data_IF_273736317938
#
_entry.id   IF_273736317938
#
_cell.length_a   1.000
_cell.length_b   1.000
_cell.length_c   1.000
_cell.angle_alpha   90.00
_cell.angle_beta   90.00
_cell.angle_gamma   90.00
#
_symmetry.space_group_name_H-M   'P 1'
#
loop_
_entity.id
_entity.type
_entity.pdbx_description
1 polymer ?
#
# COMPACT_ATOMS: atom_id res chain seq x y z
N UNK A 1 12.43 6.01 -42.58
CA UNK A 1 10.89 6.16 -42.09
C UNK A 1 10.81 4.40 -42.48
N UNK A 2 10.80 3.68 -41.50
CA UNK A 2 10.10 1.96 -41.50
C UNK A 2 8.72 2.63 -40.79
N UNK A 3 7.99 2.58 -42.05
CA UNK A 3 6.36 2.47 -42.15
C UNK A 3 5.65 1.20 -42.13
N UNK A 4 6.10 0.48 -41.05
CA UNK A 4 4.64 -0.50 -40.85
C UNK A 4 3.46 0.14 -40.89
N UNK A 5 3.02 -0.26 -41.82
CA UNK A 5 1.41 -0.29 -41.74
C UNK A 5 0.87 -1.01 -41.16
N UNK A 6 0.04 -1.69 -40.04
CA UNK A 6 -0.60 -2.47 -39.47
C UNK A 6 -1.87 -2.21 -39.87
N UNK A 7 -2.84 -3.31 -40.09
CA UNK A 7 -4.03 -3.55 -40.13
C UNK A 7 -4.50 -2.93 -39.14
N UNK A 8 -6.27 -2.03 -38.84
CA UNK A 8 -7.21 -2.16 -37.81
C UNK A 8 -7.44 -3.16 -37.42
N UNK A 9 -7.51 -4.72 -38.07
CA UNK A 9 -7.83 -5.90 -37.37
C UNK A 9 -6.51 -6.17 -36.58
N UNK A 10 -5.46 -6.18 -36.79
CA UNK A 10 -3.61 -6.37 -36.43
C UNK A 10 -3.83 -5.40 -35.25
N UNK A 11 -4.47 -4.16 -35.06
CA UNK A 11 -4.33 -3.74 -33.79
C UNK A 11 -5.24 -3.99 -32.86
N UNK A 12 -6.59 -4.15 -33.18
CA UNK A 12 -7.43 -4.38 -32.46
C UNK A 12 -7.43 -5.85 -31.51
N UNK A 13 -6.64 -6.91 -32.74
CA UNK A 13 -5.68 -8.54 -32.18
C UNK A 13 -5.34 -8.10 -31.01
N UNK A 14 -4.38 -7.04 -31.19
CA UNK A 14 -3.15 -6.78 -30.30
C UNK A 14 -3.22 -6.64 -29.35
N UNK A 15 -4.16 -4.95 -29.00
CA UNK A 15 -4.72 -4.33 -27.94
C UNK A 15 -5.37 -5.52 -27.03
N UNK A 16 -6.61 -6.46 -27.72
CA UNK A 16 -7.12 -7.47 -26.92
C UNK A 16 -6.47 -8.37 -26.35
N UNK A 17 -5.32 -8.48 -27.15
CA UNK A 17 -4.39 -9.67 -26.52
C UNK A 17 -3.98 -8.91 -25.00
N UNK A 18 -3.14 -7.69 -25.36
CA UNK A 18 -2.42 -6.82 -24.21
C UNK A 18 -3.78 -6.97 -23.18
N UNK A 19 -4.63 -6.28 -23.37
CA UNK A 19 -5.47 -6.30 -22.28
C UNK A 19 -6.15 -7.51 -21.50
N UNK A 20 -6.38 -9.11 -22.30
CA UNK A 20 -6.34 -10.21 -21.77
C UNK A 20 -5.65 -9.88 -20.44
N UNK A 21 -3.91 -10.12 -21.21
CA UNK A 21 -2.63 -10.30 -20.22
C UNK A 21 -2.53 -8.88 -19.18
N UNK A 22 -3.14 -8.09 -19.60
CA UNK A 22 -3.59 -7.11 -18.16
C UNK A 22 -4.69 -7.58 -17.14
N UNK A 23 -5.61 -8.28 -17.61
CA UNK A 23 -6.92 -8.88 -16.83
C UNK A 23 -5.73 -10.18 -16.18
N UNK A 24 -5.07 -10.64 -16.73
CA UNK A 24 -4.83 -11.72 -15.89
C UNK A 24 -3.51 -11.92 -15.31
N UNK A 25 -2.56 -10.17 -15.23
CA UNK A 25 -2.56 -10.20 -14.38
C UNK A 25 -2.93 -10.05 -12.69
N UNK A 26 -4.43 -9.84 -12.90
CA UNK A 26 -5.02 -9.87 -11.45
C UNK A 26 -5.64 -11.51 -10.73
N UNK A 27 -5.39 -11.96 -12.16
CA UNK A 27 -6.16 -13.51 -11.54
C UNK A 27 -5.18 -14.75 -11.34
N UNK A 28 -4.04 -13.89 -12.00
CA UNK A 28 -2.69 -15.22 -11.81
C UNK A 28 -2.45 -15.48 -10.13
N UNK A 29 -2.09 -17.02 -10.02
CA UNK A 29 -1.44 -17.29 -8.34
C UNK A 29 -0.48 -16.45 -8.07
N UNK A 30 -0.21 -16.17 -7.15
CA UNK A 30 0.56 -15.46 -6.37
C UNK A 30 1.48 -16.17 -5.32
N UNK A 31 2.82 -15.47 -5.02
CA UNK A 31 3.50 -16.56 -4.07
C UNK A 31 2.52 -16.33 -2.54
N UNK A 32 3.00 -16.59 -1.79
CA UNK A 32 2.53 -16.66 -0.32
C UNK A 32 3.62 -15.76 -0.14
N UNK A 33 3.22 -14.60 0.82
CA UNK A 33 3.81 -13.39 1.36
C UNK A 33 3.95 -13.31 3.10
N UNK A 34 4.75 -13.10 3.52
CA UNK A 34 4.89 -12.67 4.65
C UNK A 34 4.28 -11.04 5.58
N UNK A 35 4.78 -10.39 4.90
CA UNK A 35 3.88 -8.83 4.91
C UNK A 35 3.46 -8.52 3.59
N UNK A 36 2.16 -7.61 3.70
CA UNK A 36 1.46 -7.13 2.46
C UNK A 36 1.54 -5.58 2.96
N UNK A 37 1.98 -4.98 2.11
CA UNK A 37 1.90 -3.44 2.24
C UNK A 37 0.16 -3.29 1.10
N UNK A 38 -0.91 -2.39 1.42
CA UNK A 38 -1.75 -2.22 0.72
C UNK A 38 -1.58 -0.20 0.81
N UNK A 39 -1.52 0.14 -0.23
CA UNK A 39 -1.65 1.34 -0.26
C UNK A 39 -2.70 2.26 -1.83
N UNK A 40 -3.58 3.13 -1.73
CA UNK A 40 -4.06 3.61 -2.26
C UNK A 40 -3.80 5.12 -3.34
N UNK A 41 -3.91 5.07 -4.55
CA UNK A 41 -3.12 5.75 -5.26
C UNK A 41 -4.42 6.74 -6.37
N UNK A 42 -4.46 7.61 -6.38
CA UNK A 42 -5.38 8.52 -7.49
C UNK A 42 -4.80 8.61 -8.54
N UNK A 43 -5.45 8.13 -9.66
CA UNK A 43 -4.98 8.41 -11.05
C UNK A 43 -5.99 8.83 -11.82
N UNK A 44 -5.92 9.91 -13.01
CA UNK A 44 -6.76 10.57 -13.13
C UNK A 44 -7.40 9.80 -15.06
N UNK A 45 -8.46 9.16 -14.57
CA UNK A 45 -8.97 8.24 -15.80
C UNK A 45 -10.12 8.96 -17.19
N UNK A 46 -9.88 9.18 -18.35
CA UNK A 46 -10.76 9.95 -18.78
C UNK A 46 -12.27 8.55 -19.54
N UNK A 47 -13.33 9.23 -18.95
CA UNK A 47 -14.26 8.26 -19.06
C UNK A 47 -15.25 8.93 -20.17
N UNK A 48 -15.65 8.50 -21.69
CA UNK A 48 -16.80 8.81 -22.62
C UNK A 48 -18.33 8.09 -21.81
N UNK A 49 -18.64 9.35 -21.86
CA UNK A 49 -20.71 9.17 -21.63
C UNK A 49 -21.10 9.62 -22.67
N UNK A 50 -21.04 9.05 -23.63
CA UNK A 50 -21.57 9.50 -25.00
C UNK A 50 -20.84 10.21 -25.65
N UNK A 51 -21.36 11.43 -26.29
CA UNK A 51 -20.50 12.57 -26.80
C UNK A 51 -19.61 13.34 -25.74
N UNK A 52 -20.05 13.34 -24.16
CA UNK A 52 -19.26 13.75 -23.51
C UNK A 52 -17.68 13.23 -22.72
N UNK A 53 -17.07 13.73 -22.68
CA UNK A 53 -15.61 13.12 -21.60
C UNK A 53 -15.08 13.60 -20.70
N UNK A 54 -15.58 13.45 -19.15
CA UNK A 54 -15.33 13.67 -18.70
C UNK A 54 -14.04 13.26 -17.69
N UNK A 55 -12.85 13.75 -16.98
CA UNK A 55 -11.62 13.18 -16.33
C UNK A 55 -12.01 12.99 -14.67
N UNK A 56 -12.17 11.68 -14.10
CA UNK A 56 -12.61 11.64 -12.85
C UNK A 56 -11.02 11.01 -12.36
N UNK A 57 -11.01 11.29 -10.92
CA UNK A 57 -10.25 10.56 -10.17
C UNK A 57 -10.54 9.29 -9.67
N UNK A 58 -9.62 8.11 -9.83
CA UNK A 58 -10.37 7.05 -9.51
C UNK A 58 -8.95 6.72 -8.46
N UNK A 59 -9.41 5.78 -7.54
CA UNK A 59 -8.41 5.48 -6.40
C UNK A 59 -8.87 3.97 -7.13
N UNK A 60 -6.98 3.64 -7.00
CA UNK A 60 -6.32 2.48 -7.28
C UNK A 60 -5.69 1.79 -5.68
N UNK A 61 -6.03 0.85 -5.59
CA UNK A 61 -5.28 -0.07 -4.05
C UNK A 61 -4.15 -0.44 -4.98
N UNK A 62 -3.11 -0.61 -4.58
CA UNK A 62 -2.12 -1.68 -4.83
C UNK A 62 -1.54 -2.41 -4.04
N UNK A 63 -1.43 -3.49 -3.84
CA UNK A 63 -0.86 -4.27 -3.24
C UNK A 63 0.39 -5.26 -3.41
N UNK A 64 1.48 -5.13 -2.54
CA UNK A 64 2.87 -5.47 -2.62
C UNK A 64 2.65 -6.54 -1.51
N UNK A 65 3.60 -7.68 -1.71
CA UNK A 65 4.17 -8.30 -0.67
C UNK A 65 5.68 -8.61 -0.49
N UNK A 66 6.06 -8.83 0.25
CA UNK A 66 7.33 -9.38 0.70
C UNK A 66 7.30 -11.09 1.26
N UNK A 67 7.64 -11.86 -0.36
CA UNK A 67 7.90 -13.31 -0.10
C UNK A 67 8.64 -13.44 1.11
N UNK A 68 8.93 -15.18 1.53
CA UNK A 68 10.00 -15.86 2.62
C UNK A 68 10.87 -15.29 2.33
N UNK A 69 12.01 -15.17 0.59
CA UNK A 69 13.03 -14.84 0.42
C UNK A 69 13.49 -13.64 0.70
N UNK A 70 12.17 -12.51 0.88
CA UNK A 70 12.87 -11.34 1.29
C UNK A 70 12.47 -10.22 0.20
N UNK A 71 11.83 -11.02 -1.22
CA UNK A 71 11.76 -10.31 -2.44
C UNK A 71 10.48 -9.66 -2.84
N UNK A 72 10.43 -8.79 -3.08
CA UNK A 72 9.14 -7.50 -3.13
C UNK A 72 8.38 -7.79 -4.75
N UNK A 73 7.19 -7.74 -4.44
CA UNK A 73 6.42 -8.34 -5.93
C UNK A 73 4.76 -7.49 -5.61
N UNK A 74 4.71 -7.02 -6.84
CA UNK A 74 3.61 -6.95 -6.72
C UNK A 74 2.43 -7.42 -6.93
N UNK A 75 1.10 -7.78 -5.57
CA UNK A 75 0.24 -9.23 -6.01
C UNK A 75 -0.80 -8.78 -7.07
N UNK A 76 -0.94 -7.35 -6.58
CA UNK A 76 -2.64 -6.87 -7.75
C UNK A 76 -2.63 -5.62 -7.45
N UNK A 77 -3.18 -5.04 -8.51
CA UNK A 77 -3.80 -3.70 -8.37
C UNK A 77 -5.25 -3.55 -8.50
N UNK A 78 -6.11 -3.28 -7.83
CA UNK A 78 -7.77 -2.75 -8.02
C UNK A 78 -7.93 -1.22 -8.11
N UNK A 79 -9.15 -1.10 -8.78
CA UNK A 79 -10.20 0.46 -8.84
C UNK A 79 -11.29 0.14 -7.94
N UNK A 80 -10.73 0.67 -7.23
CA UNK A 80 -12.19 1.40 -5.36
C UNK A 80 -12.75 2.47 -5.92
N UNK A 81 -13.80 2.81 -6.84
CA UNK A 81 -14.46 3.78 -6.86
C UNK A 81 -14.82 4.34 -5.56
N UNK A 82 -15.38 3.79 -4.46
CA UNK A 82 -15.78 4.13 -3.16
C UNK A 82 -14.38 3.74 -1.74
N UNK A 83 -14.10 4.18 -1.62
CA UNK A 83 -13.24 3.42 -0.36
C UNK A 83 -14.24 3.10 1.03
N UNK A 84 -15.10 1.66 0.72
CA UNK A 84 -15.90 1.48 0.96
C UNK A 84 -15.30 0.47 2.22
N UNK A 85 -15.75 -0.40 3.33
CA UNK A 85 -15.39 -1.48 3.42
C UNK A 85 -15.59 -2.60 3.22
N UNK A 86 -16.41 -2.59 2.14
CA UNK A 86 -16.64 -3.90 1.31
C UNK A 86 -15.84 -4.47 0.56
N UNK A 87 -14.96 -3.07 -0.20
CA UNK A 87 -14.06 -3.09 -1.50
C UNK A 87 -13.00 -3.71 -0.72
N UNK A 88 -12.66 -3.35 0.61
CA UNK A 88 -11.11 -4.12 0.86
C UNK A 88 -11.67 -5.74 1.60
N UNK A 89 -12.76 -5.98 1.43
CA UNK A 89 -12.86 -7.50 1.82
C UNK A 89 -13.14 -8.26 0.28
N UNK A 90 -13.41 -8.10 -0.48
CA UNK A 90 -13.38 -8.27 -1.93
C UNK A 90 -11.63 -8.50 -2.48
N UNK A 91 -11.01 -7.36 -2.12
CA UNK A 91 -9.54 -7.10 -2.37
C UNK A 91 -8.90 -8.57 -1.49
N UNK A 92 -8.84 -8.55 -0.37
CA UNK A 92 -8.12 -9.50 0.54
C UNK A 92 -8.60 -10.72 0.39
N UNK A 93 -10.52 -10.82 -0.19
CA UNK A 93 -10.20 -12.18 -0.42
C UNK A 93 -9.98 -13.02 -1.82
N UNK A 94 -9.89 -11.67 -2.67
CA UNK A 94 -9.05 -11.86 -4.01
C UNK A 94 -7.62 -12.36 -3.72
N UNK A 95 -6.79 -11.78 -3.38
CA UNK A 95 -5.79 -12.20 -2.52
C UNK A 95 -5.31 -13.67 -2.11
N UNK A 96 -6.55 -13.88 -1.20
CA UNK A 96 -6.49 -14.99 -0.57
C UNK A 96 -6.74 -16.20 -1.37
N UNK A 97 -7.94 -15.78 -2.43
CA UNK A 97 -8.31 -17.07 -3.34
C UNK A 97 -6.73 -17.32 -4.34
N UNK A 98 -5.96 -16.80 -4.49
CA UNK A 98 -4.65 -16.28 -5.44
C UNK A 98 -3.56 -17.24 -4.76
N UNK A 99 -3.86 -16.80 -3.62
CA UNK A 99 -2.94 -17.84 -2.98
C UNK A 99 -1.67 -17.13 -1.91
N UNK A 100 -2.52 -16.32 -1.67
CA UNK A 100 -2.39 -15.54 -0.27
C UNK A 100 -2.40 -16.20 1.02
N UNK A 101 -1.95 -17.41 1.30
CA UNK A 101 -3.02 -18.10 2.86
C UNK A 101 -2.50 -17.45 4.12
N UNK A 102 -0.88 -16.99 4.37
CA UNK A 102 -0.63 -16.92 5.59
C UNK A 102 0.62 -15.68 5.71
N UNK A 103 -0.53 -14.66 5.46
CA UNK A 103 0.42 -13.33 5.97
C UNK A 103 0.32 -12.95 7.07
N UNK A 104 1.38 -12.42 8.07
CA UNK A 104 1.81 -12.51 9.14
C UNK A 104 1.61 -11.17 9.47
N UNK A 105 1.66 -9.95 8.43
CA UNK A 105 1.73 -8.59 8.82
C UNK A 105 0.93 -7.81 7.14
N UNK A 106 -0.13 -7.15 7.67
CA UNK A 106 -0.60 -5.80 6.53
C UNK A 106 -0.16 -4.71 7.29
N UNK A 107 0.57 -4.20 6.30
CA UNK A 107 0.61 -2.50 6.21
C UNK A 107 0.01 -1.33 5.45
N UNK A 108 -0.83 -1.16 6.23
CA UNK A 108 -1.75 -0.14 5.73
C UNK A 108 -2.21 1.36 6.09
N UNK A 109 -2.31 2.83 4.91
CA UNK A 109 -2.52 3.63 5.48
C UNK A 109 -3.67 3.47 6.39
N UNK A 110 -4.28 4.59 7.21
CA UNK A 110 -5.45 4.92 7.88
C UNK A 110 -6.68 4.47 7.19
N UNK A 111 -7.14 3.70 6.27
CA UNK A 111 -8.28 3.42 5.75
C UNK A 111 -9.02 2.74 6.84
N UNK A 112 -10.64 3.65 6.73
CA UNK A 112 -11.29 3.14 7.60
C UNK A 112 -11.94 1.59 7.05
N UNK A 113 -12.39 0.94 8.28
CA UNK A 113 -12.89 -0.28 8.17
C UNK A 113 -11.71 -1.61 7.78
N UNK A 114 -10.67 -1.57 7.28
CA UNK A 114 -9.48 -2.16 6.57
C UNK A 114 -8.77 -3.13 7.48
N UNK A 115 -8.58 -2.62 9.23
CA UNK A 115 -8.02 -3.16 10.03
C UNK A 115 -9.40 -4.46 10.62
N UNK A 116 -10.64 -4.40 10.62
CA UNK A 116 -12.00 -4.63 10.89
C UNK A 116 -11.92 -5.94 9.14
N UNK A 117 -11.52 -5.94 8.02
CA UNK A 117 -11.43 -6.88 6.75
C UNK A 117 -10.41 -7.27 7.08
N UNK A 118 -9.31 -7.23 7.29
CA UNK A 118 -8.19 -7.97 7.56
C UNK A 118 -8.41 -9.00 8.73
N UNK A 119 -8.92 -8.97 10.02
CA UNK A 119 -9.31 -9.59 10.98
C UNK A 119 -10.35 -10.74 10.28
N UNK A 120 -11.19 -10.36 9.60
CA UNK A 120 -12.14 -11.40 8.81
C UNK A 120 -11.23 -12.15 7.96
N UNK A 121 -10.81 -11.92 6.87
CA UNK A 121 -10.00 -12.36 5.97
C UNK A 121 -8.48 -13.07 6.59
N UNK A 122 -8.01 -12.61 7.58
CA UNK A 122 -6.64 -13.24 7.90
C UNK A 122 -6.61 -13.36 8.84
N UNK A 123 -7.36 -13.91 10.03
CA UNK A 123 -7.43 -13.91 11.19
C UNK A 123 -6.20 -14.20 12.22
N UNK A 124 -5.33 -14.74 11.89
CA UNK A 124 -4.01 -14.89 12.52
C UNK A 124 -2.94 -13.44 11.97
N UNK A 125 -3.30 -12.81 10.73
CA UNK A 125 -2.39 -11.45 10.76
C UNK A 125 -2.51 -10.55 11.37
N UNK A 126 -1.50 -9.94 11.80
CA UNK A 126 -1.30 -8.52 12.32
C UNK A 126 -1.86 -7.52 11.81
N UNK A 127 -2.04 -6.52 11.85
CA UNK A 127 -1.76 -4.91 11.22
C UNK A 127 -0.90 -4.05 11.76
N UNK A 128 -0.57 -3.46 11.08
CA UNK A 128 0.20 -2.19 11.29
C UNK A 128 0.13 -0.99 10.37
N UNK A 129 -0.37 0.06 11.19
CA UNK A 129 -0.77 1.15 10.13
C UNK A 129 0.75 2.20 10.08
N UNK A 130 0.56 2.50 8.77
CA UNK A 130 1.70 3.37 8.31
C UNK A 130 2.12 4.56 9.05
N UNK A 131 3.05 4.70 9.83
CA UNK A 131 3.49 6.02 10.84
C UNK A 131 3.67 7.15 10.29
N UNK A 132 4.20 7.37 8.92
CA UNK A 132 4.27 8.21 7.61
C UNK A 132 2.76 8.68 7.42
N UNK A 133 2.05 8.18 7.27
CA UNK A 133 0.42 8.79 7.22
C UNK A 133 0.18 8.96 7.95
N UNK A 134 -0.40 8.64 8.86
CA UNK A 134 -0.56 8.86 10.91
C UNK A 134 0.27 10.52 10.67
N UNK A 135 1.85 10.64 10.69
CA UNK A 135 1.97 11.68 11.29
C UNK A 135 1.57 12.64 10.34
N UNK A 136 1.23 12.30 8.86
CA UNK A 136 0.48 13.50 7.39
C UNK A 136 -0.81 13.65 8.05
N UNK A 137 -1.69 13.09 8.82
CA UNK A 137 -3.21 12.56 9.41
C UNK A 137 -3.09 13.89 10.14
N UNK A 138 -2.33 14.07 11.17
CA UNK A 138 -1.99 14.59 12.60
C UNK A 138 -1.37 16.33 12.00
N UNK A 139 -0.87 16.37 11.06
CA UNK A 139 -0.06 17.55 11.13
C UNK A 139 -1.39 18.15 9.98
N UNK A 140 -2.39 17.84 9.57
CA UNK A 140 -3.44 18.55 8.69
C UNK A 140 -4.35 18.88 9.59
N UNK A 141 -4.85 18.29 10.79
CA UNK A 141 -5.23 18.90 12.19
C UNK A 141 -4.72 19.95 13.29
N UNK A 142 -3.85 20.09 13.04
CA UNK A 142 -2.63 21.57 13.72
C UNK A 142 -2.48 22.58 12.64
N UNK A 143 -2.75 23.35 13.41
CA UNK A 143 -1.94 24.90 12.61
C UNK A 143 -0.45 24.93 11.76
N UNK A 144 -0.30 25.35 10.98
CA UNK A 144 0.78 25.18 10.08
C UNK A 144 2.20 25.25 10.96
N UNK A 145 2.48 26.31 11.86
CA UNK A 145 2.94 26.95 12.82
C UNK A 145 3.88 25.92 13.73
N UNK A 146 3.05 24.81 13.73
CA UNK A 146 2.79 23.73 15.07
C UNK A 146 3.19 22.10 14.09
N UNK A 147 3.16 22.43 13.03
CA UNK A 147 3.23 21.14 12.04
C UNK A 147 4.64 20.16 12.20
N UNK A 148 5.70 21.01 12.16
CA UNK A 148 6.61 20.84 12.54
C UNK A 148 7.09 20.09 13.65
N UNK A 149 6.62 20.91 14.86
CA UNK A 149 7.07 20.30 16.57
C UNK A 149 5.96 19.23 16.75
N UNK A 150 4.64 19.34 16.24
CA UNK A 150 4.05 18.15 16.12
C UNK A 150 4.55 16.84 15.64
N UNK A 151 4.97 17.23 14.53
CA UNK A 151 5.97 15.70 13.65
C UNK A 151 6.89 15.22 14.31
N UNK A 152 8.17 16.11 15.05
CA UNK A 152 8.98 15.72 15.54
C UNK A 152 9.19 15.10 16.73
N UNK A 153 7.82 15.57 17.65
CA UNK A 153 7.17 14.98 18.88
C UNK A 153 6.74 13.87 18.23
N UNK A 154 5.88 13.52 17.53
CA UNK A 154 5.41 12.01 17.21
C UNK A 154 6.40 11.43 16.82
N UNK A 155 7.34 12.08 15.71
CA UNK A 155 8.51 10.98 15.47
C UNK A 155 9.14 10.49 16.57
N UNK A 156 9.45 11.31 17.54
CA UNK A 156 10.34 10.83 18.93
C UNK A 156 9.40 9.38 19.61
N UNK A 157 8.12 9.85 19.20
CA UNK A 157 7.45 8.49 19.79
C UNK A 157 7.65 7.08 19.20
N UNK A 158 7.38 6.79 18.22
CA UNK A 158 7.70 5.57 17.24
C UNK A 158 9.35 5.09 16.91
N UNK A 159 10.39 6.03 17.35
CA UNK A 159 11.82 6.00 17.28
C UNK A 159 11.95 5.41 19.28
N UNK A 160 11.55 5.32 19.45
CA UNK A 160 11.51 4.43 21.11
C UNK A 160 12.48 3.05 20.54
N UNK A 161 13.35 2.15 21.99
CA UNK A 161 13.96 1.92 21.54
C UNK A 161 12.83 0.04 21.81
N UNK A 162 11.41 0.14 22.52
CA UNK A 162 10.80 -0.85 22.80
C UNK A 162 9.22 -0.33 22.33
N UNK A 163 7.92 -1.27 22.92
CA UNK A 163 7.00 -0.50 23.02
C UNK A 163 6.67 -0.09 24.06
N UNK A 164 7.05 -0.51 25.13
CA UNK A 164 6.66 0.38 26.78
C UNK A 164 7.24 1.52 26.75
N UNK A 165 8.26 1.62 25.94
CA UNK A 165 8.95 3.27 26.02
C UNK A 165 8.23 4.06 24.54
N UNK A 166 7.56 3.70 23.80
CA UNK A 166 6.72 3.95 22.89
C UNK A 166 5.72 4.31 23.22
N UNK A 167 4.90 3.98 24.48
CA UNK A 167 3.96 4.13 24.85
C UNK A 167 3.70 5.05 26.29
N UNK A 168 5.14 4.92 26.77
CA UNK A 168 5.13 6.14 27.66
C UNK A 168 5.85 7.91 26.83
N UNK A 169 6.39 7.36 25.72
CA UNK A 169 6.61 9.07 24.90
C UNK A 169 5.03 9.04 24.29
N UNK A 170 4.31 8.11 23.66
CA UNK A 170 2.88 8.92 23.20
C UNK A 170 1.56 9.35 24.13
N UNK A 171 2.00 9.17 25.72
CA UNK A 171 1.46 9.47 27.10
C UNK A 171 2.27 10.81 26.98
N UNK A 172 3.04 11.31 27.25
CA UNK A 172 3.68 12.16 26.87
C UNK A 172 3.31 13.04 25.67
N UNK A 173 3.75 12.53 25.15
CA UNK A 173 3.01 13.37 23.47
C UNK A 173 1.68 14.13 23.66
N UNK A 174 0.64 13.07 24.01
CA UNK A 174 -1.14 13.36 24.67
C UNK A 174 -1.34 14.94 25.13
N UNK A 175 -0.70 14.23 26.55
CA UNK A 175 -0.43 15.21 27.47
C UNK A 175 0.32 16.63 27.08
N UNK A 176 1.29 16.64 26.14
CA UNK A 176 1.70 17.87 26.26
C UNK A 176 0.63 18.89 24.98
N UNK A 177 0.26 18.02 23.78
CA UNK A 177 -0.84 18.28 22.69
C UNK A 177 -2.13 18.22 23.66
N UNK A 178 -2.85 18.04 23.83
CA UNK A 178 -4.47 17.88 24.42
C UNK A 178 -5.30 18.93 24.56
N UNK A 179 -4.58 20.03 25.57
CA UNK A 179 -5.12 21.35 25.79
C UNK A 179 -5.09 22.17 24.35
N UNK A 180 -4.19 22.18 23.09
CA UNK A 180 -4.01 22.68 22.44
C UNK A 180 -5.16 22.20 21.05
N UNK A 181 -4.95 20.76 21.10
CA UNK A 181 -5.42 20.14 20.06
C UNK A 181 -5.99 18.54 20.18
N UNK A 182 -7.51 19.06 20.88
CA UNK A 182 -7.83 18.12 21.99
C UNK A 182 -8.54 16.75 20.78
N UNK A 183 -8.99 17.14 19.69
CA UNK A 183 -9.29 16.61 18.67
C UNK A 183 -8.63 15.94 17.93
N UNK A 184 -7.07 16.25 17.74
CA UNK A 184 -6.18 15.16 17.40
C UNK A 184 -5.72 14.19 18.25
N UNK A 185 -5.56 14.71 19.76
CA UNK A 185 -5.07 13.22 20.62
C UNK A 185 -6.31 12.43 20.96
N UNK A 186 -7.47 12.82 20.73
CA UNK A 186 -8.36 11.75 20.78
C UNK A 186 -8.46 10.73 19.38
N UNK A 187 -8.15 11.25 18.32
CA UNK A 187 -7.99 10.17 17.06
C UNK A 187 -7.07 9.44 17.24
N UNK A 188 -5.63 10.35 18.05
CA UNK A 188 -4.60 9.27 17.91
C UNK A 188 -4.76 7.94 18.96
N UNK A 189 -5.51 8.59 20.62
CA UNK A 189 -5.54 7.57 21.37
C UNK A 189 -6.69 6.24 20.56
N UNK A 190 -7.45 6.53 20.42
CA UNK A 190 -8.40 5.25 18.87
C UNK A 190 -7.69 4.53 18.45
N UNK A 191 -6.30 4.36 18.07
CA UNK A 191 -5.35 4.00 16.85
C UNK A 191 -4.76 2.78 17.30
N UNK A 192 -5.40 1.36 17.40
CA UNK A 192 -4.87 0.49 18.31
C UNK A 192 -3.10 -0.20 17.59
N UNK A 193 -3.09 0.07 16.12
CA UNK A 193 -2.06 -0.70 15.29
C UNK A 193 -0.99 0.53 15.30
N UNK A 194 -0.53 1.20 16.02
CA UNK A 194 0.68 2.06 16.11
C UNK A 194 2.01 1.33 16.18
N UNK A 195 2.12 0.52 17.29
CA UNK A 195 3.37 -0.55 17.43
C UNK A 195 3.13 -1.72 16.93
N UNK A 196 3.09 -2.22 16.52
CA UNK A 196 2.76 -3.31 16.63
C UNK A 196 3.84 -3.74 15.45
N UNK A 197 4.55 -2.93 14.74
CA UNK A 197 6.03 -3.15 14.54
C UNK A 197 7.28 -3.46 15.07
N UNK A 198 6.84 -3.32 16.56
CA UNK A 198 7.71 -3.74 17.66
C UNK A 198 8.00 -4.86 17.93
N UNK A 199 6.85 -5.59 17.15
CA UNK A 199 6.66 -7.32 17.47
C UNK A 199 8.08 -7.59 16.50
N UNK A 200 8.77 -7.14 15.49
CA UNK A 200 8.90 -7.47 14.67
C UNK A 200 10.49 -7.49 14.72
N UNK A 201 11.67 -8.06 14.13
CA UNK A 201 12.89 -7.52 14.27
C UNK A 201 13.09 -5.85 13.95
N UNK A 202 13.97 -5.42 14.92
CA UNK A 202 14.38 -4.17 15.05
C UNK A 202 14.87 -3.48 13.48
N UNK A 203 15.83 -4.63 12.78
CA UNK A 203 16.12 -4.45 11.58
C UNK A 203 15.27 -4.09 10.77
N UNK A 204 14.03 -4.20 10.62
CA UNK A 204 13.18 -4.47 9.74
C UNK A 204 11.96 -2.91 10.48
N UNK A 205 11.97 -2.33 11.38
CA UNK A 205 11.05 -1.81 11.76
C UNK A 205 11.03 -0.25 10.63
N UNK A 206 11.89 -0.06 10.58
CA UNK A 206 11.56 1.53 10.15
C UNK A 206 11.28 0.87 8.43
N UNK A 207 11.31 -0.31 8.19
CA UNK A 207 10.79 -0.71 7.03
C UNK A 207 9.18 -1.22 6.90
N UNK A 208 8.92 -1.71 7.92
CA UNK A 208 7.21 -1.66 8.37
C UNK A 208 6.60 -0.54 8.82
N UNK A 209 7.31 0.26 10.01
CA UNK A 209 6.34 1.42 9.76
C UNK A 209 6.01 2.43 9.01
N UNK A 210 6.32 2.24 7.58
CA UNK A 210 6.31 3.05 6.45
C UNK A 210 6.17 2.76 5.68
N UNK A 211 5.27 3.65 4.92
CA UNK A 211 4.92 2.58 3.42
C UNK A 211 5.77 2.93 2.21
N UNK A 212 6.84 3.35 2.63
CA UNK A 212 8.04 3.72 1.58
C UNK A 212 8.18 2.87 0.43
N UNK A 213 8.43 1.17 0.68
CA UNK A 213 8.21 0.49 0.06
C UNK A 213 7.44 -0.12 -1.04
N UNK A 214 6.25 0.45 -0.76
CA UNK A 214 5.00 0.59 -2.14
C UNK A 214 4.74 2.44 -2.27
N UNK A 215 4.93 3.06 -1.59
CA UNK A 215 5.03 4.45 -2.32
C UNK A 215 6.20 4.75 -3.70
N UNK A 216 6.97 3.96 -3.41
CA UNK A 216 7.83 4.78 -4.61
C UNK A 216 7.44 3.79 -6.01
N UNK A 217 6.85 2.85 -5.59
CA UNK A 217 5.78 2.58 -7.14
C UNK A 217 4.70 3.46 -7.38
N UNK A 218 3.83 3.84 -6.22
CA UNK A 218 3.10 4.38 -6.11
C UNK A 218 3.48 5.74 -6.68
N UNK A 219 4.36 6.56 -6.64
CA UNK A 219 5.06 7.50 -7.34
C UNK A 219 5.20 7.49 -8.54
N UNK A 220 5.90 5.88 -9.44
CA UNK A 220 6.17 5.70 -10.54
C UNK A 220 4.71 5.83 -11.46
N UNK A 221 4.18 4.79 -10.75
CA UNK A 221 2.73 5.17 -11.34
C UNK A 221 2.03 6.53 -11.43
N UNK A 222 1.62 7.51 -10.82
CA UNK A 222 1.45 9.10 -10.74
C UNK A 222 2.47 9.52 -11.65
N UNK A 223 3.90 9.08 -11.75
CA UNK A 223 4.02 10.43 -12.99
C UNK A 223 3.53 9.75 -14.49
N UNK A 224 3.71 8.22 -14.69
CA UNK A 224 3.23 7.74 -15.99
C UNK A 224 1.97 8.24 -15.95
N UNK A 225 0.69 8.05 -15.23
CA UNK A 225 -0.52 8.74 -15.24
C UNK A 225 -0.80 10.26 -15.45
N UNK A 226 0.30 11.02 -15.16
CA UNK A 226 0.46 12.17 -15.67
C UNK A 226 0.20 12.74 -16.65
N UNK A 227 1.16 12.04 -17.78
CA UNK A 227 0.88 12.15 -18.86
C UNK A 227 -0.29 11.64 -19.83
N UNK A 228 -1.27 12.54 -20.11
CA UNK A 228 -2.44 12.53 -20.32
C UNK A 228 -3.11 11.65 -21.52
N UNK A 229 -2.15 11.34 -22.17
CA UNK A 229 -2.24 10.84 -23.31
C UNK A 229 -2.60 9.19 -22.71
N UNK A 230 -2.55 8.65 -22.19
CA UNK A 230 -2.14 7.18 -22.06
C UNK A 230 -3.06 6.55 -21.45
N UNK A 231 -4.25 7.39 -20.21
CA UNK A 231 -5.27 7.22 -19.85
C UNK A 231 -6.39 7.74 -20.53
N UNK A 232 -6.81 7.57 -22.01
CA UNK A 232 -7.63 7.69 -22.51
C UNK A 232 -8.99 7.01 -22.41
N UNK A 233 -9.32 5.74 -21.81
CA UNK A 233 -10.30 5.00 -21.86
C UNK A 233 -9.41 4.20 -20.24
N UNK A 234 -10.93 3.26 -19.96
CA UNK A 234 -10.52 2.62 -19.04
C UNK A 234 -9.78 1.57 -19.21
N UNK A 235 -9.78 0.58 -19.93
CA UNK A 235 -8.53 -0.06 -20.91
C UNK A 235 -7.46 0.22 -20.85
N UNK A 236 -7.06 1.19 -21.73
CA UNK A 236 -5.62 2.06 -21.27
C UNK A 236 -5.06 2.09 -19.37
N UNK A 237 -5.72 2.70 -19.17
CA UNK A 237 -5.93 2.61 -17.62
C UNK A 237 -5.29 0.70 -17.23
N UNK A 238 -5.69 0.35 -16.98
CA UNK A 238 -5.41 -1.54 -17.05
C UNK A 238 -4.48 -1.75 -17.47
N UNK A 239 -4.44 -1.39 -18.76
CA UNK A 239 -3.24 -2.07 -19.66
C UNK A 239 -2.01 -1.47 -19.01
N UNK A 240 -1.67 -0.23 -18.63
CA UNK A 240 -0.96 0.62 -18.27
C UNK A 240 -0.06 0.29 -17.10
N UNK A 241 -1.33 -0.10 -15.79
CA UNK A 241 -0.93 -0.57 -14.80
C UNK A 241 -0.64 -1.60 -14.92
N UNK A 242 -1.25 -2.61 -15.58
CA UNK A 242 -0.96 -3.61 -15.52
C UNK A 242 0.74 -4.04 -16.09
N UNK A 243 1.01 -3.33 -16.98
CA UNK A 243 2.45 -3.71 -17.51
C UNK A 243 3.24 -2.95 -16.48
N UNK A 244 3.12 -1.98 -15.64
CA UNK A 244 4.20 -1.14 -14.51
C UNK A 244 4.32 -2.16 -13.29
N UNK A 245 3.17 -3.28 -13.08
CA UNK A 245 3.26 -4.32 -12.12
C UNK A 245 3.95 -4.95 -12.75
N UNK A 246 4.14 -5.74 -13.96
CA UNK A 246 4.40 -6.97 -14.41
C UNK A 246 6.00 -6.53 -14.87
N UNK A 247 6.39 -5.25 -15.06
CA UNK A 247 7.71 -4.88 -15.49
C UNK A 247 8.76 -4.28 -13.78
N UNK A 248 7.66 -4.07 -12.39
CA UNK A 248 8.07 -4.49 -11.32
C UNK A 248 8.56 -5.50 -10.97
N UNK A 249 7.91 -6.70 -11.21
CA UNK A 249 8.03 -8.04 -10.80
C UNK A 249 9.08 -9.00 -11.43
N UNK A 250 9.34 -8.18 -12.98
CA UNK A 250 10.35 -9.38 -13.88
C UNK A 250 11.71 -8.56 -13.11
N UNK A 251 12.00 -7.75 -12.17
CA UNK A 251 13.04 -6.80 -11.44
C UNK A 251 12.70 -7.80 -9.58
N UNK A 252 12.07 -8.42 -9.63
CA UNK A 252 11.65 -8.84 -7.95
C UNK A 252 12.89 -9.55 -7.53
N UNK A 253 13.51 -10.30 -8.45
CA UNK A 253 14.28 -11.22 -7.89
C UNK A 253 15.35 -10.38 -6.97
N UNK A 254 15.72 -9.28 -7.47
CA UNK A 254 16.93 -8.09 -7.80
C UNK A 254 16.31 -6.99 -6.60
N UNK A 255 14.83 -6.76 -6.18
CA UNK A 255 14.57 -5.66 -5.20
C UNK A 255 14.24 -6.70 -4.31
N UNK A 256 14.92 -6.59 -3.02
CA UNK A 256 14.73 -7.40 -1.62
C UNK A 256 14.37 -6.07 -0.70
N UNK A 257 13.79 -6.89 0.43
CA UNK A 257 13.67 -5.42 1.69
C UNK A 257 14.98 -5.41 2.23
N UNK A 258 15.32 -4.31 2.27
CA UNK A 258 15.84 -3.89 3.21
C UNK A 258 16.44 -4.32 4.41
N UNK A 259 17.79 -4.86 4.60
CA UNK A 259 18.35 -5.39 5.60
C UNK A 259 17.69 -7.21 6.06
N UNK A 260 16.55 -7.35 4.86
CA UNK A 260 15.98 -8.58 4.95
C UNK A 260 17.62 -9.81 5.09
N UNK A 261 18.54 -9.30 4.06
CA UNK A 261 19.50 -10.49 3.84
C UNK A 261 20.27 -10.71 5.55
N UNK A 262 20.27 -9.72 6.34
CA UNK A 262 20.88 -8.88 7.91
C UNK A 262 20.26 -10.23 8.50
N UNK A 263 19.30 -10.46 8.35
CA UNK A 263 18.05 -11.38 9.67
C UNK A 263 18.66 -12.51 9.86
N UNK A 264 18.71 -13.13 11.24
CA UNK A 264 18.76 -14.63 11.38
C UNK A 264 17.91 -15.37 10.99
N UNK A 265 18.02 -16.60 11.03
CA UNK A 265 17.06 -17.74 10.43
C UNK A 265 16.01 -17.57 11.57
N UNK A 266 16.39 -16.80 12.52
CA UNK A 266 15.03 -17.07 13.84
C UNK A 266 14.60 -16.12 13.65
N UNK A 267 15.31 -14.50 13.29
CA UNK A 267 14.46 -13.43 12.85
C UNK A 267 13.34 -13.68 11.81
N UNK A 268 13.90 -14.64 11.01
CA UNK A 268 12.88 -15.21 9.81
C UNK A 268 11.83 -15.58 9.55
N UNK A 269 11.96 -16.71 11.18
CA UNK A 269 11.20 -17.59 11.25
C UNK A 269 9.84 -16.78 12.06
N UNK A 270 10.46 -15.89 13.20
CA UNK A 270 9.42 -14.38 14.03
C UNK A 270 8.62 -13.93 12.83
N UNK A 271 8.97 -13.61 11.74
CA UNK A 271 8.35 -12.96 10.77
C UNK A 271 7.20 -13.38 10.20
N UNK A 272 7.56 -15.08 9.81
CA UNK A 272 6.61 -15.65 9.37
C UNK A 272 5.45 -16.85 10.22
N UNK A 273 6.02 -16.66 11.44
CA UNK A 273 5.20 -17.41 12.74
C UNK A 273 4.83 -16.11 13.61
N UNK A 274 3.82 -15.28 13.23
CA UNK A 274 3.70 -15.01 14.31
C UNK A 274 2.69 -15.24 15.90
N UNK A 275 3.71 -14.97 17.01
CA UNK A 275 3.39 -16.09 18.08
C UNK A 275 2.12 -15.37 18.84
#
# INVERSE_FOLDING_TARGET
>A
EFGISLSKETIRKTVNKVLGDAIAFNTRIIPDCAIVYLDGTYVPIKRRNGDSSKVERECIMVALGITKGGEKVILGFYFTPNEGAWAWDDVLRNLQSRGLYSPSLFVTDGLKGMPEAIRRVFPMAQHQMCLVHETRTICRDVRKSDRKQVSDDFRYVYTARGKDEAELRLATFESKWEKTYPSMVRKLRNQDNLFTFMYYPELLWKTIYTSNTIESFNAKLKRLTRKRILLNSEENAIITIASSCAEYNKNAGRITLRHFGDLTEDDKKGIFLPN
#
